data_IF_801267491245
#
_entry.id   IF_801267491245
#
_cell.length_a   1.000
_cell.length_b   1.000
_cell.length_c   1.000
_cell.angle_alpha   90.00
_cell.angle_beta   90.00
_cell.angle_gamma   90.00
#
_symmetry.space_group_name_H-M   'P 1'
#
loop_
_entity.id
_entity.type
_entity.pdbx_description
1 polymer ?
#
# COMPACT_ATOMS: atom_id res chain seq x y z
N UNK A 1 16.79 0.95 -9.29
CA UNK A 1 16.71 2.68 -8.77
C UNK A 1 15.23 2.34 -7.75
N UNK A 2 15.46 3.04 -6.62
CA UNK A 2 14.37 3.17 -6.17
C UNK A 2 14.39 4.90 -6.13
N UNK A 3 13.01 5.39 -6.11
CA UNK A 3 12.58 6.83 -5.96
C UNK A 3 10.99 6.97 -5.47
N UNK A 4 11.60 7.24 -3.94
CA UNK A 4 10.11 7.01 -2.89
C UNK A 4 9.43 8.46 -3.32
N UNK A 5 8.32 8.32 -2.99
CA UNK A 5 7.10 9.37 -3.00
C UNK A 5 6.47 9.25 -2.01
N UNK A 6 5.59 10.48 -1.26
CA UNK A 6 5.65 10.74 -0.08
C UNK A 6 3.80 11.02 -0.46
N UNK A 7 2.73 10.72 -1.77
CA UNK A 7 1.84 11.08 -2.08
C UNK A 7 0.86 9.97 -2.72
N UNK A 8 -0.46 9.82 -2.51
CA UNK A 8 -1.12 8.86 -3.66
C UNK A 8 -0.62 8.39 -4.85
N UNK A 9 -0.47 7.03 -4.60
CA UNK A 9 0.15 6.82 -6.51
C UNK A 9 -1.28 7.15 -7.39
N UNK A 10 -0.54 7.65 -8.42
CA UNK A 10 -1.93 8.38 -9.55
C UNK A 10 -1.95 7.02 -10.67
N UNK A 11 -1.43 6.39 -10.62
CA UNK A 11 -1.74 5.03 -11.33
C UNK A 11 -1.36 5.31 -13.32
N UNK A 12 -0.95 6.58 -13.41
CA UNK A 12 -0.20 7.17 -14.42
C UNK A 12 0.62 7.61 -14.41
N UNK A 13 1.81 7.78 -15.31
CA UNK A 13 3.01 8.78 -15.32
C UNK A 13 3.66 8.37 -16.66
N UNK A 14 4.45 9.33 -16.42
CA UNK A 14 5.52 9.89 -17.85
C UNK A 14 7.25 9.12 -17.44
N UNK A 15 7.65 7.79 -17.89
CA UNK A 15 9.46 7.59 -17.50
C UNK A 15 10.17 7.97 -18.83
N UNK A 16 10.91 8.81 -18.35
CA UNK A 16 12.32 9.36 -19.32
C UNK A 16 13.85 8.19 -18.92
N UNK A 17 13.83 7.89 -20.05
CA UNK A 17 15.20 7.08 -20.05
C UNK A 17 16.10 7.83 -20.64
N UNK A 18 17.40 7.89 -20.21
CA UNK A 18 18.58 8.50 -20.88
C UNK A 18 19.75 7.57 -20.77
N UNK A 19 20.50 7.09 -21.98
CA UNK A 19 21.84 6.68 -22.30
C UNK A 19 22.80 7.46 -22.23
N UNK A 20 23.77 7.88 -21.58
CA UNK A 20 25.02 8.62 -21.65
C UNK A 20 25.99 8.07 -21.58
N UNK A 21 27.01 8.42 -22.56
CA UNK A 21 28.29 7.93 -22.69
C UNK A 21 29.44 8.44 -21.41
N UNK A 22 30.14 7.82 -20.64
CA UNK A 22 30.78 8.24 -19.11
C UNK A 22 31.75 8.19 -20.18
N UNK A 23 32.38 9.10 -20.41
CA UNK A 23 33.67 9.65 -20.83
C UNK A 23 34.55 9.58 -18.76
N UNK A 24 35.65 9.18 -19.20
CA UNK A 24 36.43 9.23 -17.83
C UNK A 24 37.20 10.34 -17.58
N UNK A 25 37.05 11.87 -17.00
CA UNK A 25 37.31 12.39 -16.31
C UNK A 25 36.51 13.52 -16.04
N UNK A 26 36.10 13.35 -14.28
CA UNK A 26 35.43 14.26 -13.87
C UNK A 26 34.64 15.24 -13.22
N UNK A 27 34.01 15.77 -14.04
CA UNK A 27 32.65 16.51 -13.84
C UNK A 27 31.84 16.66 -15.21
N UNK A 28 30.65 15.55 -14.55
CA UNK A 28 29.48 15.52 -15.26
C UNK A 28 28.89 15.52 -16.39
N UNK A 29 29.33 14.11 -16.42
CA UNK A 29 29.17 13.53 -17.74
C UNK A 29 27.68 13.67 -18.62
N UNK A 30 26.51 13.98 -17.98
CA UNK A 30 25.79 14.69 -18.16
C UNK A 30 25.01 16.11 -18.73
N UNK A 31 25.88 16.93 -18.36
CA UNK A 31 26.53 17.67 -18.39
C UNK A 31 26.30 18.35 -20.17
N UNK A 32 27.15 17.70 -20.78
CA UNK A 32 27.69 18.05 -22.28
C UNK A 32 26.67 16.79 -23.00
N UNK A 33 25.69 17.65 -23.83
CA UNK A 33 24.26 16.64 -24.38
C UNK A 33 25.00 15.89 -25.70
N UNK A 34 26.30 16.08 -25.81
CA UNK A 34 26.98 15.58 -27.18
C UNK A 34 27.03 13.89 -26.24
N UNK A 35 26.63 13.77 -25.43
CA UNK A 35 27.55 12.28 -24.97
C UNK A 35 26.20 11.34 -24.98
N UNK A 36 24.56 12.15 -24.77
CA UNK A 36 23.44 11.59 -24.65
C UNK A 36 23.51 10.39 -26.00
N UNK A 37 23.73 9.42 -26.08
CA UNK A 37 23.76 8.45 -26.63
C UNK A 37 22.00 7.86 -27.25
N UNK A 38 21.11 7.94 -25.86
CA UNK A 38 19.70 7.66 -26.50
C UNK A 38 18.97 8.56 -25.13
N UNK A 39 17.52 9.15 -25.72
CA UNK A 39 16.55 9.11 -24.86
C UNK A 39 15.53 8.51 -25.33
N UNK A 40 14.68 7.83 -24.65
CA UNK A 40 13.18 7.01 -24.61
C UNK A 40 12.30 8.17 -23.45
N UNK A 41 11.24 8.06 -24.21
CA UNK A 41 9.77 9.07 -23.08
C UNK A 41 8.57 8.41 -23.56
N UNK A 42 8.27 7.81 -22.59
CA UNK A 42 6.81 7.34 -22.83
C UNK A 42 6.11 7.64 -21.78
N UNK A 43 4.75 7.27 -21.57
CA UNK A 43 3.42 7.39 -21.11
C UNK A 43 3.40 6.02 -20.69
N UNK A 44 3.16 5.85 -19.25
CA UNK A 44 2.80 4.39 -18.58
C UNK A 44 1.75 4.65 -17.81
N UNK A 45 1.04 3.28 -18.14
CA UNK A 45 -0.60 2.91 -17.05
C UNK A 45 0.27 1.99 -16.39
N UNK A 46 0.10 2.03 -14.64
CA UNK A 46 0.49 1.06 -13.66
C UNK A 46 0.00 0.82 -12.59
N UNK A 47 -0.82 0.19 -11.77
CA UNK A 47 -0.56 0.02 -10.84
C UNK A 47 0.13 -0.62 -9.66
N UNK A 48 0.11 0.06 -8.28
CA UNK A 48 0.79 -0.40 -7.11
C UNK A 48 0.52 -1.97 -7.38
N UNK A 49 2.03 -2.59 -7.41
CA UNK A 49 1.93 -4.40 -6.54
C UNK A 49 2.92 -4.87 -7.01
N UNK A 50 3.37 -6.21 -6.04
CA UNK A 50 4.69 -6.72 -6.11
C UNK A 50 4.84 -7.35 -7.76
N UNK A 51 3.88 -7.64 -8.57
CA UNK A 51 4.67 -7.92 -10.01
C UNK A 51 5.15 -6.92 -10.50
N UNK A 52 6.79 -7.16 -11.58
CA UNK A 52 7.43 -6.60 -12.11
C UNK A 52 6.81 -6.40 -13.44
N UNK A 53 6.82 -5.41 -14.24
CA UNK A 53 6.53 -5.00 -15.61
C UNK A 53 7.29 -4.63 -16.46
N UNK A 54 7.48 -5.52 -17.40
CA UNK A 54 8.84 -5.43 -18.51
C UNK A 54 8.60 -4.30 -19.52
N UNK A 55 9.50 -3.56 -19.89
CA UNK A 55 9.72 -2.71 -20.97
C UNK A 55 10.86 -2.64 -22.01
N UNK A 56 10.33 -2.59 -23.21
CA UNK A 56 11.43 -2.67 -24.34
C UNK A 56 11.24 -1.44 -25.05
N UNK A 57 11.89 -0.53 -24.78
CA UNK A 57 12.03 0.86 -25.56
C UNK A 57 12.71 0.23 -26.80
N UNK A 58 12.78 0.97 -28.34
CA UNK A 58 13.28 0.60 -29.51
C UNK A 58 13.51 2.52 -29.66
N UNK A 59 14.98 2.67 -30.09
CA UNK A 59 14.85 4.13 -31.11
C UNK A 59 15.50 3.03 -31.98
N UNK A 60 16.23 4.46 -33.12
CA UNK A 60 16.20 3.79 -34.33
C UNK A 60 17.63 2.90 -34.80
N UNK A 61 18.66 3.02 -33.47
CA UNK A 61 19.81 2.27 -33.25
C UNK A 61 19.66 1.14 -31.94
N UNK A 62 19.44 1.64 -31.41
CA UNK A 62 19.35 0.79 -29.29
C UNK A 62 17.96 0.16 -29.34
N UNK A 63 18.37 -0.68 -28.51
CA UNK A 63 16.93 -1.51 -27.76
C UNK A 63 17.30 -1.34 -26.07
N UNK A 64 16.41 -0.81 -25.00
CA UNK A 64 16.63 -1.19 -24.04
C UNK A 64 15.57 -1.57 -23.53
N UNK A 65 15.99 -2.71 -22.37
CA UNK A 65 14.81 -3.31 -21.54
C UNK A 65 15.46 -3.27 -19.98
N UNK A 66 14.31 -3.04 -19.62
CA UNK A 66 14.12 -3.02 -18.08
C UNK A 66 12.99 -3.53 -17.52
N UNK A 67 12.61 -3.59 -16.42
CA UNK A 67 11.31 -3.77 -15.56
C UNK A 67 11.40 -3.13 -14.44
N UNK A 68 10.01 -2.52 -14.29
CA UNK A 68 9.50 -1.27 -13.05
C UNK A 68 8.36 -2.23 -12.45
N UNK A 69 8.25 -1.76 -11.20
CA UNK A 69 7.11 -1.86 -10.40
C UNK A 69 6.94 -0.82 -9.48
N UNK A 70 5.70 -0.62 -8.65
CA UNK A 70 5.23 0.43 -7.82
C UNK A 70 4.51 -0.68 -6.78
N UNK A 71 5.40 -0.53 -5.62
CA UNK A 71 5.42 -1.09 -4.16
C UNK A 71 4.89 -0.27 -3.09
N UNK A 72 3.87 -0.63 -2.45
CA UNK A 72 3.55 0.14 -1.41
C UNK A 72 4.56 0.04 -0.61
N UNK A 73 4.75 1.43 0.76
CA UNK A 73 5.43 1.43 1.78
C UNK A 73 4.57 0.24 3.13
N UNK A 74 5.64 0.34 3.73
CA UNK A 74 4.91 -0.69 4.81
C UNK A 74 3.42 -0.26 5.47
N UNK A 75 2.28 -1.13 5.33
CA UNK A 75 0.77 -0.84 5.98
C UNK A 75 0.24 0.20 4.70
N UNK A 76 1.04 0.27 3.87
CA UNK A 76 0.09 0.83 3.07
C UNK A 76 -0.45 0.17 1.94
N UNK A 77 -1.81 -0.07 1.49
CA UNK A 77 -2.48 -1.08 0.57
C UNK A 77 -3.39 -0.63 -0.14
N UNK A 78 -3.63 -1.08 -1.66
CA UNK A 78 -4.83 -0.99 -2.32
C UNK A 78 -3.98 -0.12 -3.82
N UNK A 79 -4.56 -0.40 -5.09
CA UNK A 79 -3.64 -0.27 -6.15
C UNK A 79 -2.90 1.08 -6.11
N UNK A 80 -3.47 1.80 -5.19
CA UNK A 80 -2.53 3.66 -5.32
C UNK A 80 -1.85 3.97 -3.99
N UNK A 81 -1.74 2.95 -2.87
CA UNK A 81 -1.18 2.28 -1.91
C UNK A 81 -1.43 3.94 -0.90
N UNK A 82 -2.94 4.07 -0.49
CA UNK A 82 -3.70 5.22 -0.04
C UNK A 82 -4.29 4.84 1.41
N UNK A 83 -4.76 3.24 1.28
CA UNK A 83 -5.52 2.60 2.36
C UNK A 83 -4.22 2.24 3.52
N UNK A 84 -4.22 3.04 4.56
CA UNK A 84 -3.35 2.57 5.33
C UNK A 84 -4.11 1.88 6.94
N UNK A 85 -3.48 0.95 6.62
CA UNK A 85 -4.14 -0.63 7.40
C UNK A 85 -2.53 -1.02 8.24
N UNK A 86 -2.45 -1.15 9.77
CA UNK A 86 -1.48 -1.87 10.62
C UNK A 86 -2.33 -2.50 11.24
N UNK A 87 -2.47 -3.96 11.26
CA UNK A 87 -2.65 -4.77 11.84
C UNK A 87 -2.91 -4.64 13.41
N UNK A 88 -3.70 -5.09 14.40
CA UNK A 88 -3.71 -4.76 15.87
C UNK A 88 -4.45 -5.48 16.79
N UNK A 89 -3.79 -5.91 18.03
CA UNK A 89 -4.71 -6.86 18.93
C UNK A 89 -4.14 -6.10 20.23
N UNK A 90 -5.21 -5.34 20.37
CA UNK A 90 -4.77 -4.04 21.74
C UNK A 90 -6.42 -3.40 22.11
N UNK A 91 -6.29 -2.44 23.30
CA UNK A 91 -7.49 -1.89 23.48
C UNK A 91 -7.76 -1.43 22.88
N UNK A 92 -7.26 -0.51 21.26
CA UNK A 92 -7.69 -0.04 20.71
C UNK A 92 -7.94 -0.37 19.07
N UNK A 93 -8.22 -2.07 19.33
CA UNK A 93 -8.69 -2.82 18.03
C UNK A 93 -8.33 -3.94 18.26
N UNK A 94 -9.19 -4.94 17.41
CA UNK A 94 -8.76 -6.31 17.52
C UNK A 94 -8.56 -6.94 15.56
N UNK A 95 -7.85 -6.63 15.10
CA UNK A 95 -7.89 -6.82 13.55
C UNK A 95 -7.03 -7.33 12.81
N UNK A 96 -7.26 -7.82 11.79
CA UNK A 96 -6.07 -7.82 10.63
C UNK A 96 -6.52 -7.17 9.36
N UNK A 97 -5.36 -7.05 8.51
CA UNK A 97 -5.92 -6.48 7.46
C UNK A 97 -5.63 -6.85 5.75
N UNK A 98 -6.29 -7.10 4.86
CA UNK A 98 -6.23 -7.72 3.70
C UNK A 98 -5.40 -6.70 2.66
N UNK A 99 -4.99 -6.98 1.26
CA UNK A 99 -4.54 -6.77 0.41
C UNK A 99 -5.01 -4.96 0.33
N UNK A 100 -6.13 -4.68 0.25
CA UNK A 100 -6.50 -3.51 -0.01
C UNK A 100 -6.73 -2.57 0.98
N UNK A 101 -6.42 -3.26 2.53
CA UNK A 101 -5.79 -2.51 3.54
C UNK A 101 -7.13 -2.16 4.34
N UNK A 102 -8.33 -3.07 4.22
CA UNK A 102 -9.41 -3.13 4.77
C UNK A 102 -9.31 -3.94 5.77
N UNK A 103 -9.84 -3.43 6.80
CA UNK A 103 -9.55 -4.28 8.22
C UNK A 103 -11.00 -5.28 8.92
N UNK A 104 -10.43 -6.51 9.08
CA UNK A 104 -10.49 -7.82 9.34
C UNK A 104 -11.12 -7.79 10.38
N UNK A 105 -12.02 -7.93 11.52
CA UNK A 105 -11.89 -7.99 13.05
C UNK A 105 -12.02 -9.66 13.36
N UNK A 106 -11.08 -9.51 14.16
CA UNK A 106 -11.36 -10.55 14.90
C UNK A 106 -11.83 -11.38 15.31
N UNK A 107 -12.22 -12.90 15.35
CA UNK A 107 -13.11 -13.42 16.03
C UNK A 107 -13.97 -12.98 17.62
N UNK A 108 -14.90 -12.68 17.66
CA UNK A 108 -15.97 -11.97 18.88
C UNK A 108 -15.69 -10.41 19.02
N UNK A 109 -14.88 -10.11 17.72
CA UNK A 109 -14.49 -8.18 17.80
C UNK A 109 -15.71 -7.52 16.63
N UNK A 110 -16.40 -6.34 16.94
CA UNK A 110 -16.65 -5.94 15.96
C UNK A 110 -16.65 -4.04 15.87
N UNK A 111 -17.43 -3.53 15.26
CA UNK A 111 -17.38 -2.21 14.98
C UNK A 111 -16.44 -1.43 13.99
N UNK A 112 -16.36 -0.14 13.54
CA UNK A 112 -15.09 0.32 12.57
C UNK A 112 -14.16 0.34 12.81
N UNK A 113 -13.50 0.09 14.34
CA UNK A 113 -12.18 -0.45 14.60
C UNK A 113 -11.92 -1.81 15.15
N UNK A 114 -12.89 -2.14 15.23
CA UNK A 114 -12.65 -3.93 15.75
C UNK A 114 -12.44 -3.61 17.18
N UNK A 115 -13.06 -2.59 17.77
CA UNK A 115 -12.59 -2.18 19.27
C UNK A 115 -14.15 -2.85 20.27
N UNK A 116 -15.15 -3.16 19.70
CA UNK A 116 -16.31 -3.93 20.19
C UNK A 116 -16.74 -4.78 20.19
N UNK A 117 -16.65 -5.49 21.56
CA UNK A 117 -16.66 -7.01 21.91
C UNK A 117 -18.13 -7.38 21.53
N UNK A 118 -18.30 -8.43 20.78
CA UNK A 118 -19.47 -9.23 20.71
C UNK A 118 -20.29 -10.28 21.82
N UNK A 119 -21.42 -9.89 22.45
CA UNK A 119 -21.44 -10.20 23.51
C UNK A 119 -21.95 -11.91 23.43
N UNK A 120 -22.26 -12.78 24.65
CA UNK A 120 -22.66 -13.81 24.28
C UNK A 120 -24.25 -13.92 23.72
N UNK A 121 -24.36 -14.82 23.20
CA UNK A 121 -25.98 -15.35 22.52
C UNK A 121 -26.60 -15.65 23.46
N UNK A 122 -27.64 -14.68 23.16
CA UNK A 122 -29.28 -14.00 24.45
C UNK A 122 -28.55 -13.14 25.11
N UNK A 123 -27.87 -12.76 25.57
CA UNK A 123 -27.24 -11.36 26.01
C UNK A 123 -28.39 -9.76 25.61
N UNK A 124 -29.08 -9.45 26.20
CA UNK A 124 -30.29 -8.44 26.09
C UNK A 124 -29.67 -7.32 26.04
N UNK A 125 -29.72 -6.73 24.88
CA UNK A 125 -28.98 -5.78 23.50
C UNK A 125 -29.50 -4.54 24.42
N UNK A 126 -30.30 -3.99 25.30
CA UNK A 126 -30.62 -2.93 26.32
C UNK A 126 -30.01 -3.03 27.48
N UNK A 127 -30.05 -3.89 27.98
CA UNK A 127 -30.08 -4.34 29.56
C UNK A 127 -28.90 -5.19 29.90
N UNK A 128 -28.49 -5.55 28.93
CA UNK A 128 -26.70 -6.23 29.24
C UNK A 128 -25.67 -5.82 28.19
N UNK A 129 -24.10 -5.91 29.09
CA UNK A 129 -23.18 -5.32 28.04
C UNK A 129 -22.36 -6.76 27.88
N UNK A 130 -20.96 -6.24 27.39
CA UNK A 130 -19.69 -7.11 27.59
C UNK A 130 -18.22 -6.05 27.19
N UNK A 131 -17.46 -6.53 28.67
CA UNK A 131 -15.95 -6.01 27.85
C UNK A 131 -15.23 -6.67 27.12
N UNK A 132 -15.57 -8.30 27.07
CA UNK A 132 -14.97 -9.08 26.70
C UNK A 132 -15.74 -10.22 25.47
N UNK A 133 -15.71 -10.41 24.32
CA UNK A 133 -16.20 -11.15 23.37
C UNK A 133 -16.48 -12.59 24.35
N UNK A 134 -18.17 -13.01 23.71
CA UNK A 134 -18.78 -13.84 24.56
C UNK A 134 -18.97 -13.61 26.23
N UNK A 135 -19.04 -12.78 26.58
CA UNK A 135 -19.73 -12.04 28.44
C UNK A 135 -20.78 -11.72 28.13
N UNK A 136 -21.53 -11.79 29.00
CA UNK A 136 -23.05 -11.24 29.72
C UNK A 136 -22.67 -10.59 31.00
N UNK A 137 -22.81 -9.37 31.21
CA UNK A 137 -23.08 -8.63 32.72
C UNK A 137 -24.21 -7.57 32.03
N UNK A 138 -24.85 -8.02 33.35
CA UNK A 138 -25.84 -7.04 33.30
C UNK A 138 -26.10 -5.29 34.25
N UNK A 139 -26.97 -4.72 33.65
CA UNK A 139 -26.84 -3.38 34.42
C UNK A 139 -27.55 -3.57 35.25
N UNK A 140 -26.96 -2.48 36.39
CA UNK A 140 -27.84 -2.18 37.40
C UNK A 140 -29.61 -2.05 37.67
N UNK A 141 -29.79 -3.03 38.52
CA UNK A 141 -30.98 -3.98 38.43
C UNK A 141 -31.77 -5.07 37.69
N UNK A 142 -30.99 -5.39 37.19
CA UNK A 142 -30.87 -6.87 36.02
C UNK A 142 -30.12 -8.07 36.67
N UNK A 143 -31.01 -9.06 36.36
CA UNK A 143 -30.23 -10.44 36.50
C UNK A 143 -30.52 -11.83 35.51
N UNK A 144 -29.91 -12.25 35.95
CA UNK A 144 -30.16 -13.37 34.59
C UNK A 144 -28.90 -14.60 34.27
#
# INVERSE_FOLDING_TARGET
IRVPFAFKWPGTFYLITEVWNAESSVLKSTENQNNLISRMAARHKLQAGETWTKYTGLDNQNELRFSYRVVCDEYYHGPSCSALCRPRNDTFGHYRCDGEGIRHCLVGWRGEYCSDPICAGGCAEQRGFCESPGKCKCQQGWQG
#
